data_IF_935248315788
#
_entry.id   IF_935248315788
#
_cell.length_a   1.000
_cell.length_b   1.000
_cell.length_c   1.000
_cell.angle_alpha   90.00
_cell.angle_beta   90.00
_cell.angle_gamma   90.00
#
_symmetry.space_group_name_H-M   'P 1'
#
loop_
_entity.id
_entity.type
_entity.pdbx_description
1 polymer ?
#
# COMPACT_ATOMS: atom_id res chain seq x y z
N UNK A 1 -23.18 1.03 -6.11
CA UNK A 1 -23.81 1.31 -4.92
C UNK A 1 -23.95 2.98 -4.36
N UNK A 2 -25.65 3.23 -4.60
CA UNK A 2 -26.06 4.85 -4.14
C UNK A 2 -25.59 5.22 -2.87
N UNK A 3 -24.44 6.17 -2.76
CA UNK A 3 -23.71 7.27 -1.45
C UNK A 3 -24.08 8.14 -1.44
N UNK A 4 -23.40 9.08 -0.34
CA UNK A 4 -23.32 10.50 -0.52
C UNK A 4 -22.31 9.85 1.10
N UNK A 5 -20.99 11.45 0.44
CA UNK A 5 -20.07 11.30 0.74
C UNK A 5 -19.96 13.02 1.68
N UNK A 6 -19.78 12.67 2.96
CA UNK A 6 -19.90 14.51 3.56
C UNK A 6 -18.32 13.82 4.24
N UNK A 7 -17.14 15.90 4.71
CA UNK A 7 -16.56 15.40 5.06
C UNK A 7 -17.03 16.04 6.52
N UNK A 8 -16.42 15.37 7.56
CA UNK A 8 -16.66 15.46 9.47
C UNK A 8 -15.22 15.58 9.94
N UNK A 9 -15.67 16.81 10.59
CA UNK A 9 -14.92 17.26 11.48
C UNK A 9 -14.83 17.06 13.39
N UNK A 10 -14.05 15.98 13.82
CA UNK A 10 -14.26 15.36 15.15
C UNK A 10 -13.90 17.29 16.21
N UNK A 11 -15.06 17.19 17.23
CA UNK A 11 -14.29 18.44 18.20
C UNK A 11 -13.37 18.26 18.80
N UNK A 12 -12.19 17.18 18.78
CA UNK A 12 -10.96 17.03 19.11
C UNK A 12 -10.32 18.02 17.86
N UNK A 13 -10.53 17.57 16.46
CA UNK A 13 -9.63 18.31 15.88
C UNK A 13 -9.75 17.88 14.73
N UNK A 14 -9.38 16.13 15.02
CA UNK A 14 -9.19 15.43 13.30
C UNK A 14 -10.37 15.41 12.10
N UNK A 15 -9.76 14.74 11.50
CA UNK A 15 -10.64 14.74 10.13
C UNK A 15 -11.06 13.60 9.37
N UNK A 16 -12.48 13.59 8.61
CA UNK A 16 -12.92 12.14 8.08
C UNK A 16 -13.72 11.87 7.30
N UNK A 17 -14.63 11.13 6.70
CA UNK A 17 -14.98 11.29 5.49
C UNK A 17 -16.88 10.20 6.37
N UNK A 18 -17.87 10.76 6.51
CA UNK A 18 -18.67 9.92 6.17
C UNK A 18 -19.76 9.94 5.35
N UNK A 19 -19.66 8.36 4.63
CA UNK A 19 -20.23 7.71 3.69
C UNK A 19 -21.39 6.77 4.08
N UNK A 20 -22.81 7.84 3.94
CA UNK A 20 -24.01 7.41 3.57
C UNK A 20 -24.51 6.29 2.56
N UNK A 21 -24.62 5.17 3.10
CA UNK A 21 -24.69 4.02 2.04
C UNK A 21 -26.29 3.77 2.52
N UNK A 22 -27.44 4.46 2.17
CA UNK A 22 -28.99 3.88 2.58
C UNK A 22 -29.42 2.33 2.18
N UNK A 23 -29.63 1.72 2.96
CA UNK A 23 -30.18 -0.06 3.02
C UNK A 23 -28.20 -0.49 2.97
N UNK A 24 -27.73 -0.18 3.27
CA UNK A 24 -26.45 -0.80 3.61
C UNK A 24 -26.45 -1.67 4.65
N UNK A 25 -26.36 -3.16 4.39
CA UNK A 25 -26.50 -4.40 5.82
C UNK A 25 -25.42 -4.24 6.49
N UNK A 26 -24.16 -3.59 6.37
CA UNK A 26 -22.86 -3.23 7.10
C UNK A 26 -22.33 -2.06 7.16
N UNK A 27 -21.50 -1.99 8.45
CA UNK A 27 -20.93 -0.67 8.23
C UNK A 27 -19.38 -1.57 8.19
N UNK A 28 -18.67 -0.60 7.58
CA UNK A 28 -17.23 -0.44 7.74
C UNK A 28 -16.05 0.80 7.93
N UNK A 29 -15.05 0.57 8.37
CA UNK A 29 -14.35 1.85 9.06
C UNK A 29 -12.88 1.60 9.03
N UNK A 30 -12.43 2.80 8.86
CA UNK A 30 -10.79 3.01 8.70
C UNK A 30 -10.58 3.98 9.94
N UNK A 31 -9.51 3.99 10.91
CA UNK A 31 -9.05 5.03 11.23
C UNK A 31 -7.25 5.24 10.93
N UNK A 32 -6.89 6.15 10.60
CA UNK A 32 -5.44 6.18 10.16
C UNK A 32 -4.93 7.25 10.52
N UNK A 33 -3.74 6.92 10.86
CA UNK A 33 -2.43 7.82 11.06
C UNK A 33 -1.03 8.33 10.34
N UNK A 34 -0.85 9.02 10.54
CA UNK A 34 0.91 9.28 9.91
C UNK A 34 1.40 8.76 10.84
N UNK A 35 1.41 7.23 11.38
CA UNK A 35 2.46 6.51 12.47
C UNK A 35 3.21 5.40 12.31
N UNK A 36 3.41 5.39 10.49
CA UNK A 36 4.02 4.42 10.40
C UNK A 36 5.79 4.37 10.66
N UNK A 37 6.55 2.97 10.22
CA UNK A 37 7.73 3.05 10.91
C UNK A 37 8.51 3.97 10.83
N UNK A 38 8.81 5.25 9.79
CA UNK A 38 9.55 6.36 9.32
C UNK A 38 8.97 7.38 10.45
N UNK A 39 8.13 7.45 11.31
CA UNK A 39 7.66 8.44 12.42
C UNK A 39 8.65 7.93 13.64
N UNK A 40 9.08 6.70 14.20
CA UNK A 40 9.96 6.42 15.19
C UNK A 40 10.75 7.13 15.18
N UNK A 41 11.10 8.13 16.28
CA UNK A 41 12.29 8.87 16.83
C UNK A 41 13.74 7.99 16.34
N UNK A 42 13.89 6.84 16.27
CA UNK A 42 15.46 6.41 16.43
C UNK A 42 14.86 4.86 15.29
N UNK A 43 14.55 5.85 13.85
CA UNK A 43 13.95 4.67 13.49
C UNK A 43 15.69 3.77 12.82
N UNK A 44 16.39 4.28 13.03
CA UNK A 44 17.41 4.12 12.45
C UNK A 44 18.17 2.58 13.48
N UNK A 45 17.60 2.19 14.67
CA UNK A 45 17.96 1.77 15.46
C UNK A 45 16.44 0.96 15.92
N UNK A 46 15.51 1.15 16.08
CA UNK A 46 13.99 0.49 16.47
C UNK A 46 13.54 0.91 15.41
N UNK A 47 13.26 0.54 14.42
CA UNK A 47 12.74 0.79 13.04
C UNK A 47 11.19 -0.12 12.83
N UNK A 48 11.40 -1.35 13.86
CA UNK A 48 9.80 -2.00 14.00
C UNK A 48 8.92 -1.41 15.55
N UNK A 49 9.17 -0.30 15.91
CA UNK A 49 8.53 0.03 17.28
C UNK A 49 6.84 0.65 16.70
N UNK A 50 6.95 1.14 15.38
CA UNK A 50 5.51 1.19 14.86
C UNK A 50 4.94 -0.19 14.84
N UNK A 51 5.31 -1.54 13.95
CA UNK A 51 4.92 -2.47 13.96
C UNK A 51 4.27 -3.29 15.11
N UNK A 52 5.24 -3.03 16.33
CA UNK A 52 5.34 -3.62 17.12
C UNK A 52 3.80 -3.29 18.17
N UNK A 53 3.58 -1.75 17.97
CA UNK A 53 2.55 -0.92 18.40
C UNK A 53 1.51 -1.44 18.16
N UNK A 54 0.96 -1.56 16.49
CA UNK A 54 -0.10 -2.20 16.20
C UNK A 54 -0.21 -3.58 16.37
N UNK A 55 0.21 -4.33 16.67
CA UNK A 55 0.51 -5.56 17.68
C UNK A 55 -0.16 -5.40 18.77
N UNK A 56 0.77 -4.61 19.34
CA UNK A 56 -0.40 -4.24 20.58
C UNK A 56 -1.78 -3.76 20.61
N UNK A 57 -2.07 -3.09 19.65
CA UNK A 57 -3.37 -1.93 19.70
C UNK A 57 -4.77 -2.12 20.11
N UNK A 58 -4.64 -3.72 19.99
CA UNK A 58 -6.22 -4.41 20.39
C UNK A 58 -5.99 -5.21 21.41
N UNK A 59 -4.82 -4.87 22.62
CA UNK A 59 -4.39 -5.15 23.84
C UNK A 59 -4.88 -4.66 24.61
N UNK A 60 -4.42 -4.34 26.43
CA UNK A 60 -4.77 -4.05 27.51
C UNK A 60 -5.35 -2.49 27.36
N UNK A 61 -6.28 -2.19 27.73
CA UNK A 61 -6.78 -0.49 27.41
C UNK A 61 -7.96 -0.44 28.58
N UNK A 62 -8.36 1.09 28.82
CA UNK A 62 -9.54 1.41 29.76
C UNK A 62 -10.71 0.35 29.99
N UNK A 63 -10.93 -0.10 28.80
CA UNK A 63 -12.39 -0.93 28.67
C UNK A 63 -12.22 -2.13 28.74
N UNK A 64 -10.76 -2.97 28.55
CA UNK A 64 -10.42 -4.10 28.67
C UNK A 64 -9.17 -4.82 29.35
N UNK A 65 -9.36 -5.94 30.06
CA UNK A 65 -7.66 -6.38 30.93
C UNK A 65 -6.67 -6.72 29.83
N UNK A 66 -6.80 -7.63 28.68
CA UNK A 66 -6.35 -8.40 27.59
C UNK A 66 -7.18 -8.58 26.52
N UNK A 67 -5.90 -8.59 25.24
CA UNK A 67 -6.57 -8.84 24.17
C UNK A 67 -7.60 -9.97 23.54
N UNK A 68 -7.66 -10.99 24.72
CA UNK A 68 -8.52 -12.41 24.57
C UNK A 68 -9.83 -11.31 24.86
N UNK A 69 -10.16 -11.00 25.53
CA UNK A 69 -11.08 -9.85 26.16
C UNK A 69 -12.37 -9.14 25.33
N UNK A 70 -11.00 -8.17 24.58
CA UNK A 70 -11.27 -7.42 23.60
C UNK A 70 -11.99 -8.11 22.58
N UNK A 71 -11.15 -9.02 21.53
CA UNK A 71 -11.06 -9.91 20.37
C UNK A 71 -12.94 -10.50 20.54
N UNK A 72 -13.06 -11.11 21.82
CA UNK A 72 -14.03 -12.24 22.06
C UNK A 72 -15.67 -10.77 22.69
N UNK A 73 -15.23 -9.85 22.95
CA UNK A 73 -15.75 -8.46 22.83
C UNK A 73 -16.57 -8.06 21.10
N UNK A 74 -15.14 -8.16 20.76
CA UNK A 74 -15.56 -7.00 19.29
C UNK A 74 -16.45 -8.30 18.20
N UNK A 75 -15.86 -10.03 18.36
CA UNK A 75 -16.00 -10.32 17.53
C UNK A 75 -17.07 -11.30 17.66
N UNK A 76 -18.14 -10.83 19.22
CA UNK A 76 -19.15 -12.02 19.41
C UNK A 76 -20.07 -11.97 18.04
N UNK A 77 -20.47 -10.73 17.63
CA UNK A 77 -21.80 -10.92 16.63
C UNK A 77 -21.22 -10.80 15.20
N UNK A 78 -20.19 -11.30 14.60
CA UNK A 78 -19.57 -11.21 13.58
C UNK A 78 -18.82 -10.51 13.19
N UNK A 79 -18.70 -9.43 14.08
CA UNK A 79 -17.54 -8.39 13.53
C UNK A 79 -16.09 -8.61 13.59
N UNK A 80 -15.79 -8.09 12.37
CA UNK A 80 -14.22 -8.46 11.99
C UNK A 80 -13.60 -7.07 12.41
N UNK A 81 -12.23 -7.04 12.92
CA UNK A 81 -11.40 -5.73 12.80
C UNK A 81 -9.91 -6.63 12.13
N UNK A 82 -8.59 -5.39 12.26
CA UNK A 82 -7.76 -5.44 11.71
C UNK A 82 -6.99 -4.24 11.98
N UNK A 83 -5.70 -4.70 11.98
CA UNK A 83 -4.91 -3.30 11.58
C UNK A 83 -3.57 -3.70 10.68
N UNK A 84 -2.58 -2.08 10.60
CA UNK A 84 -1.54 -2.78 10.07
C UNK A 84 -0.73 -1.34 9.79
N UNK A 85 0.42 -1.71 9.62
CA UNK A 85 1.62 -0.77 9.84
C UNK A 85 2.05 -0.45 7.80
N UNK A 86 2.43 0.46 7.74
CA UNK A 86 3.67 0.26 6.72
C UNK A 86 4.71 1.64 7.11
N UNK A 87 5.25 1.70 6.05
CA UNK A 87 6.37 2.93 6.78
C UNK A 87 5.55 4.28 6.71
N UNK A 88 4.58 4.49 6.12
CA UNK A 88 4.19 6.23 6.61
C UNK A 88 2.75 5.71 7.28
N UNK A 89 1.87 4.68 7.46
CA UNK A 89 0.93 4.67 7.64
C UNK A 89 0.27 3.66 8.96
N UNK A 90 -0.31 3.79 9.61
CA UNK A 90 -0.80 2.77 10.49
C UNK A 90 -2.37 3.15 10.59
N UNK A 91 -3.26 1.86 10.29
CA UNK A 91 -4.28 2.17 10.08
C UNK A 91 -5.04 0.84 10.96
N UNK A 92 -6.04 1.38 11.47
CA UNK A 92 -7.42 0.67 12.14
C UNK A 92 -8.45 0.19 10.92
N UNK A 93 -8.97 -0.72 11.14
CA UNK A 93 -10.28 -1.23 10.14
C UNK A 93 -10.87 -2.02 10.75
N UNK A 94 -12.28 -1.90 10.59
CA UNK A 94 -13.13 -2.79 10.91
C UNK A 94 -14.44 -2.94 10.31
N UNK A 95 -15.46 -4.09 10.10
CA UNK A 95 -16.21 -4.12 9.58
C UNK A 95 -17.11 -5.13 10.10
N UNK A 96 -18.64 -4.68 10.15
CA UNK A 96 -19.74 -5.69 11.38
C UNK A 96 -21.49 -5.40 10.44
N UNK A 97 -22.02 -6.11 10.68
CA UNK A 97 -23.74 -6.28 10.55
C UNK A 97 -24.43 -4.30 10.72
N UNK A 98 -24.80 -4.20 10.29
CA UNK A 98 -25.52 -3.05 10.88
C UNK A 98 -26.06 -2.89 11.86
N UNK A 99 -26.60 -4.29 12.53
CA UNK A 99 -27.12 -3.55 13.89
C UNK A 99 -26.45 -3.74 14.70
N UNK A 100 -25.50 -3.90 14.32
CA UNK A 100 -23.81 -3.93 15.30
C UNK A 100 -22.98 -2.40 15.54
N UNK A 101 -23.03 -1.99 14.03
CA UNK A 101 -22.47 -0.34 13.77
C UNK A 101 -22.13 0.31 15.28
N UNK A 102 -22.92 1.14 16.06
CA UNK A 102 -22.93 1.58 16.90
C UNK A 102 -21.98 1.16 17.97
N UNK A 103 -21.90 0.02 18.57
CA UNK A 103 -21.22 -1.32 19.13
C UNK A 103 -20.01 -0.99 18.83
N UNK A 104 -19.49 -1.57 17.72
CA UNK A 104 -18.45 -1.92 17.16
C UNK A 104 -17.36 -0.83 16.91
N UNK A 105 -18.32 0.75 16.07
CA UNK A 105 -17.42 1.76 16.04
C UNK A 105 -17.33 2.57 17.78
N UNK A 106 -17.84 2.25 18.83
CA UNK A 106 -17.41 2.36 19.87
C UNK A 106 -16.67 1.76 20.67
N UNK A 107 -16.41 0.49 20.10
CA UNK A 107 -15.45 -0.52 20.69
C UNK A 107 -14.07 -0.33 19.90
N UNK A 108 -13.80 0.47 19.08
CA UNK A 108 -12.47 1.54 18.48
C UNK A 108 -11.97 2.39 19.09
N UNK A 109 -12.60 2.73 20.11
CA UNK A 109 -12.06 4.14 20.79
C UNK A 109 -11.13 3.49 21.88
N UNK A 110 -11.15 2.47 22.43
CA UNK A 110 -10.48 1.67 24.00
C UNK A 110 -8.91 1.36 22.82
N UNK A 111 -9.00 1.10 21.11
CA UNK A 111 -7.80 0.17 20.77
C UNK A 111 -6.76 1.70 20.16
N UNK A 112 -7.53 2.77 19.66
CA UNK A 112 -7.29 3.99 19.21
C UNK A 112 -6.59 4.97 19.89
N UNK A 113 -7.77 5.47 21.00
CA UNK A 113 -7.63 6.37 21.82
C UNK A 113 -6.82 5.79 23.54
N UNK A 114 -7.20 5.11 24.09
CA UNK A 114 -6.57 4.39 25.18
C UNK A 114 -5.93 2.68 25.26
N UNK A 115 -5.58 2.50 24.80
CA UNK A 115 -4.35 1.27 25.04
C UNK A 115 -3.55 1.92 26.21
N UNK A 116 -3.02 0.21 26.83
CA UNK A 116 -2.19 0.49 27.97
C UNK A 116 -0.84 0.54 27.52
N UNK A 117 -0.30 -1.02 26.72
CA UNK A 117 0.49 -0.91 26.64
C UNK A 117 1.60 -1.50 27.61
N UNK A 118 0.92 -2.71 28.18
CA UNK A 118 1.64 -2.64 28.90
C UNK A 118 3.32 -3.84 29.00
N UNK A 119 3.78 -4.28 29.67
CA UNK A 119 5.22 -4.99 29.63
C UNK A 119 4.89 -6.37 29.01
N UNK A 120 3.70 -6.98 29.87
CA UNK A 120 3.54 -8.57 29.58
C UNK A 120 2.98 -9.03 28.45
N UNK A 121 2.67 -7.86 27.25
CA UNK A 121 1.77 -7.36 26.42
C UNK A 121 2.63 -7.49 25.11
N UNK A 122 3.76 -6.40 25.68
CA UNK A 122 5.01 -5.67 24.83
C UNK A 122 5.92 -7.38 24.92
N UNK A 123 6.08 -8.02 25.48
CA UNK A 123 7.09 -9.24 25.83
C UNK A 123 6.20 -10.41 24.74
N UNK A 124 4.89 -10.62 24.73
CA UNK A 124 4.42 -11.40 23.76
C UNK A 124 4.85 -11.27 22.29
N UNK A 125 3.91 -9.86 22.13
CA UNK A 125 3.76 -9.09 20.74
C UNK A 125 5.77 -8.82 20.39
N UNK A 126 6.21 -8.59 20.47
CA UNK A 126 8.12 -9.06 20.16
C UNK A 126 7.98 -10.12 19.56
N UNK A 127 7.48 -11.86 20.22
CA UNK A 127 7.86 -12.93 20.08
C UNK A 127 7.16 -13.31 18.87
N UNK A 128 5.76 -12.48 18.24
CA UNK A 128 5.29 -12.73 17.65
C UNK A 128 6.11 -12.28 16.20
N UNK A 129 6.03 -10.73 16.25
CA UNK A 129 6.89 -9.54 15.24
C UNK A 129 7.80 -10.09 14.55
N UNK A 130 8.61 -10.73 15.98
CA UNK A 130 9.89 -11.64 15.07
C UNK A 130 9.53 -12.97 14.28
N UNK A 131 8.69 -13.83 14.99
CA UNK A 131 8.51 -14.67 14.03
C UNK A 131 7.75 -14.31 12.65
N UNK A 132 7.10 -13.09 12.41
CA UNK A 132 6.87 -13.02 11.13
C UNK A 132 7.20 -12.40 10.24
N UNK A 133 8.56 -11.45 10.88
CA UNK A 133 9.78 -10.76 10.19
C UNK A 133 10.37 -12.17 9.35
N UNK A 134 11.08 -13.02 10.04
CA UNK A 134 11.43 -14.41 10.08
C UNK A 134 10.79 -15.13 8.99
N UNK A 135 9.68 -15.15 8.89
CA UNK A 135 8.54 -15.69 8.00
C UNK A 135 8.93 -14.87 6.85
N UNK A 136 8.71 -13.51 6.75
CA UNK A 136 9.16 -12.42 5.78
C UNK A 136 10.59 -13.08 4.51
N UNK A 137 11.59 -13.22 5.36
CA UNK A 137 12.95 -13.72 5.43
C UNK A 137 12.59 -14.73 4.03
N UNK A 138 11.49 -15.70 3.96
CA UNK A 138 11.72 -16.86 3.37
C UNK A 138 11.04 -16.68 1.77
N UNK A 139 10.39 -14.94 1.46
CA UNK A 139 9.28 -14.83 0.31
C UNK A 139 10.54 -13.98 -0.18
N UNK A 140 10.58 -14.05 -1.67
CA UNK A 140 11.79 -13.58 -2.81
C UNK A 140 11.68 -12.02 -2.59
N UNK A 141 9.69 -11.83 -2.71
CA UNK A 141 9.63 -10.60 -3.33
C UNK A 141 9.59 -9.24 -2.10
N UNK A 142 9.61 -10.39 -0.70
CA UNK A 142 9.84 -9.18 0.59
C UNK A 142 11.34 -9.06 0.55
N UNK A 143 12.33 -9.85 0.45
CA UNK A 143 13.49 -9.53 0.38
C UNK A 143 14.15 -9.00 -0.59
N UNK A 144 13.56 -8.87 -2.08
CA UNK A 144 14.07 -8.00 -2.82
C UNK A 144 13.55 -6.62 -2.97
N UNK A 145 11.96 -6.46 -2.84
CA UNK A 145 12.29 -5.26 -3.61
C UNK A 145 12.39 -3.85 -1.97
N UNK A 146 12.38 -4.13 -0.41
CA UNK A 146 13.29 -3.37 -0.28
C UNK A 146 14.71 -2.87 -0.28
N UNK A 147 15.16 -4.08 -0.95
CA UNK A 147 17.12 -3.56 -1.18
C UNK A 147 16.89 -2.91 -2.60
N UNK A 148 15.76 -3.22 -3.29
CA UNK A 148 15.41 -2.32 -5.09
C UNK A 148 15.56 -1.22 -4.16
N UNK A 149 14.35 -0.38 -3.44
CA UNK A 149 14.27 0.86 -3.13
C UNK A 149 15.50 1.40 -1.93
N UNK A 150 15.94 0.57 -1.42
CA UNK A 150 17.61 1.04 -0.91
C UNK A 150 18.82 1.15 -1.63
N UNK A 151 18.52 0.65 -2.80
CA UNK A 151 19.28 0.43 -3.64
C UNK A 151 19.69 2.06 -4.41
N UNK A 152 18.06 2.04 -4.45
CA UNK A 152 17.56 3.94 -5.31
C UNK A 152 17.48 4.82 -4.26
N UNK A 153 18.01 4.82 -3.23
CA UNK A 153 17.84 6.09 -2.05
C UNK A 153 16.72 6.13 -0.98
N UNK A 154 16.08 5.20 -1.16
CA UNK A 154 14.71 5.09 -0.08
C UNK A 154 15.47 4.30 1.24
N UNK A 155 15.07 4.98 2.19
CA UNK A 155 15.60 4.75 3.60
C UNK A 155 15.11 3.33 4.58
N UNK A 156 13.94 2.72 3.45
CA UNK A 156 13.32 1.96 4.05
C UNK A 156 14.15 1.03 4.52
N UNK A 157 13.48 -0.30 5.60
CA UNK A 157 14.15 -1.18 6.05
C UNK A 157 14.12 -2.26 5.93
N UNK A 158 14.94 -3.08 5.47
CA UNK A 158 15.05 -4.62 5.08
C UNK A 158 14.19 -5.47 6.05
N UNK A 159 13.61 -6.31 6.24
CA UNK A 159 13.24 -7.58 7.20
C UNK A 159 13.84 -7.84 7.89
N UNK A 160 15.45 -8.05 7.87
CA UNK A 160 16.71 -8.34 8.39
C UNK A 160 17.53 -7.18 9.27
N UNK A 161 16.94 -6.01 8.59
CA UNK A 161 17.38 -4.84 9.63
C UNK A 161 16.37 -4.55 10.77
N UNK A 162 15.48 -4.64 10.55
CA UNK A 162 14.04 -4.52 11.54
C UNK A 162 14.08 -5.74 12.63
N UNK A 163 14.65 -7.34 12.03
CA UNK A 163 14.55 -7.90 12.92
C UNK A 163 16.42 -7.90 13.81
N UNK A 164 17.31 -7.32 13.56
CA UNK A 164 18.00 -6.56 13.86
C UNK A 164 18.00 -5.26 15.12
N UNK A 165 16.78 -4.68 14.68
CA UNK A 165 16.64 -3.45 15.58
C UNK A 165 15.77 -3.75 16.77
N UNK A 166 14.86 -5.22 16.54
CA UNK A 166 14.21 -5.26 17.79
C UNK A 166 14.56 -5.48 19.41
N UNK A 167 15.84 -5.44 19.50
CA UNK A 167 16.49 -6.01 21.12
C UNK A 167 16.53 -4.33 21.57
N UNK A 168 16.73 -3.34 20.63
CA UNK A 168 16.81 -2.13 21.26
C UNK A 168 15.62 -1.22 21.68
N UNK A 169 14.36 -2.00 20.78
CA UNK A 169 12.62 -1.46 21.16
C UNK A 169 12.53 -1.85 22.91
N UNK A 170 11.68 -1.07 23.91
CA UNK A 170 11.05 -1.55 25.16
C UNK A 170 9.89 -0.54 24.95
N UNK A 171 9.04 -1.07 25.88
CA UNK A 171 7.21 -0.53 25.97
C UNK A 171 7.06 0.96 25.92
N UNK A 172 7.92 1.57 26.60
CA UNK A 172 8.07 3.36 26.68
C UNK A 172 8.63 3.60 25.24
N UNK A 173 9.28 2.96 24.34
CA UNK A 173 9.27 3.83 22.98
C UNK A 173 7.87 3.45 22.53
N UNK A 174 7.25 2.62 22.64
CA UNK A 174 5.73 2.58 22.30
C UNK A 174 5.03 3.20 22.57
N UNK A 175 4.33 3.47 23.66
CA UNK A 175 3.80 4.41 24.39
C UNK A 175 4.31 6.04 23.97
N UNK A 176 5.34 6.29 23.78
CA UNK A 176 6.02 7.58 23.09
C UNK A 176 5.84 7.48 21.70
N UNK A 177 5.80 6.34 20.86
CA UNK A 177 5.21 6.61 19.69
C UNK A 177 4.24 6.63 19.52
N UNK A 178 3.13 6.18 20.30
CA UNK A 178 1.63 6.55 20.42
C UNK A 178 1.27 7.44 20.83
N UNK A 179 1.99 8.41 22.02
CA UNK A 179 1.76 9.98 22.40
C UNK A 179 2.40 10.63 21.42
N UNK A 180 3.29 10.46 20.66
CA UNK A 180 3.44 11.58 19.33
C UNK A 180 2.79 11.49 18.01
N UNK A 181 2.02 10.35 17.56
CA UNK A 181 1.41 9.89 16.79
C UNK A 181 -0.07 9.81 16.54
N UNK A 182 -0.26 9.22 17.52
CA UNK A 182 -2.14 9.57 17.73
C UNK A 182 -2.33 10.67 18.46
N UNK A 183 -2.56 11.72 17.57
CA UNK A 183 -3.42 12.82 17.78
C UNK A 183 -4.20 13.46 16.79
N UNK A 184 -5.00 14.13 17.32
CA UNK A 184 -6.33 14.57 16.80
C UNK A 184 -6.34 14.81 15.52
N UNK A 185 -4.96 16.02 15.34
CA UNK A 185 -4.62 17.00 13.98
C UNK A 185 -4.11 15.81 12.70
N UNK A 186 -3.33 14.55 13.13
CA UNK A 186 -2.73 13.60 12.56
C UNK A 186 -3.52 12.42 12.17
N UNK A 187 -5.10 11.94 12.67
CA UNK A 187 -5.71 11.73 12.65
C UNK A 187 -6.88 11.79 10.98
N UNK A 188 -6.89 10.47 10.05
CA UNK A 188 -7.70 10.75 9.09
C UNK A 188 -9.12 9.40 9.37
N UNK A 189 -9.84 9.38 9.15
CA UNK A 189 -10.74 8.21 9.11
C UNK A 189 -12.03 8.75 7.86
N UNK A 190 -12.53 7.33 7.55
CA UNK A 190 -13.52 7.11 6.61
C UNK A 190 -14.73 5.85 7.70
N UNK A 191 -16.23 6.21 7.74
CA UNK A 191 -17.20 5.50 7.85
C UNK A 191 -18.20 5.71 7.34
N UNK A 192 -18.37 4.17 6.79
CA UNK A 192 -19.18 3.95 6.06
C UNK A 192 -20.33 2.84 6.20
N UNK A 193 -21.47 3.20 5.96
CA UNK A 193 -22.29 2.84 6.03
C UNK A 193 -23.92 3.02 6.25
N UNK A 194 -24.84 2.62 6.12
CA UNK A 194 -26.45 3.23 6.73
C UNK A 194 -26.56 4.32 7.69
N UNK A 195 -26.80 5.53 7.72
CA UNK A 195 -26.58 6.32 8.60
C UNK A 195 -28.15 7.11 8.26
N UNK A 196 -28.80 6.90 7.87
CA UNK A 196 -30.24 7.38 7.57
C UNK A 196 -31.12 7.45 8.89
N UNK A 197 -31.08 8.78 9.19
CA UNK A 197 -31.94 8.89 10.82
C UNK A 197 -30.56 8.74 11.98
N UNK A 198 -29.62 8.21 11.64
CA UNK A 198 -28.40 8.13 12.61
C UNK A 198 -27.49 8.90 12.51
N UNK A 199 -27.34 10.07 12.05
CA UNK A 199 -25.92 10.84 11.63
C UNK A 199 -25.88 11.32 13.38
N UNK A 200 -26.73 11.49 13.77
CA UNK A 200 -26.78 12.58 15.28
C UNK A 200 -25.40 11.26 15.83
N UNK A 201 -26.39 10.22 15.92
CA UNK A 201 -25.64 9.35 17.38
C UNK A 201 -24.31 8.45 16.50
N UNK A 202 -24.35 9.08 15.23
CA UNK A 202 -22.54 8.50 14.65
C UNK A 202 -21.81 9.92 14.88
N UNK A 203 -22.08 10.96 14.90
CA UNK A 203 -21.14 12.04 15.58
C UNK A 203 -20.84 12.21 16.77
N UNK A 204 -21.86 11.67 17.63
CA UNK A 204 -21.78 11.47 19.40
C UNK A 204 -20.39 10.38 19.43
N UNK A 205 -20.66 9.70 19.21
CA UNK A 205 -19.67 8.11 18.84
C UNK A 205 -18.20 8.73 18.46
N UNK A 206 -18.06 9.09 17.08
CA UNK A 206 -16.71 9.38 16.72
C UNK A 206 -16.31 11.08 17.66
N UNK A 207 -17.37 11.37 18.20
CA UNK A 207 -17.07 12.56 19.40
C UNK A 207 -15.98 12.67 20.53
N UNK A 208 -16.69 11.17 20.88
CA UNK A 208 -15.88 10.50 22.14
C UNK A 208 -14.48 9.84 21.64
N UNK A 209 -13.77 10.06 20.43
CA UNK A 209 -12.78 9.60 20.11
C UNK A 209 -11.70 10.58 20.66
N UNK A 210 -11.33 10.36 22.57
CA UNK A 210 -10.64 11.67 22.85
C UNK A 210 -8.86 11.65 22.36
N UNK A 211 -8.57 12.03 21.58
CA UNK A 211 -7.32 12.20 20.86
C UNK A 211 -6.98 13.41 21.59
N UNK A 212 -5.24 13.66 22.08
CA UNK A 212 -4.68 14.29 22.38
C UNK A 212 -4.45 15.77 21.26
N UNK A 213 -4.27 16.66 21.38
CA UNK A 213 -3.92 17.79 20.19
C UNK A 213 -3.22 17.63 19.31
N UNK A 214 -2.31 17.96 18.17
CA UNK A 214 -1.25 17.50 17.70
C UNK A 214 -1.37 18.01 16.13
N UNK A 215 -0.31 18.43 15.27
CA UNK A 215 -0.63 18.40 14.03
C UNK A 215 -0.59 17.48 13.14
N UNK A 216 -0.45 17.21 11.71
CA UNK A 216 -0.47 16.30 10.51
C UNK A 216 0.69 16.45 10.59
N UNK A 217 1.32 15.16 11.01
CA UNK A 217 2.68 14.89 10.79
C UNK A 217 3.19 15.21 9.01
N UNK A 218 4.96 15.56 9.14
CA UNK A 218 5.09 15.55 7.49
C UNK A 218 5.35 14.36 7.03
N UNK A 219 5.31 13.44 5.38
CA UNK A 219 5.34 12.70 4.79
C UNK A 219 7.45 12.20 5.09
N UNK A 220 8.11 12.22 5.61
CA UNK A 220 9.22 11.85 5.01
C UNK A 220 9.69 11.70 3.47
N UNK A 221 10.91 12.84 3.13
CA UNK A 221 11.40 12.91 1.77
C UNK A 221 12.89 11.90 1.30
N UNK A 222 12.57 10.98 0.53
CA UNK A 222 14.07 10.47 0.00
C UNK A 222 14.63 11.40 -0.98
N UNK A 223 15.68 11.33 -1.15
CA UNK A 223 16.89 11.39 -2.14
C UNK A 223 16.53 10.64 -3.21
N UNK A 224 15.77 9.91 -4.38
CA UNK A 224 16.24 9.07 -5.16
C UNK A 224 17.24 9.32 -6.30
N UNK A 225 17.71 8.10 -6.25
CA UNK A 225 19.23 8.16 -7.25
C UNK A 225 19.30 6.60 -8.38
N UNK A 226 19.76 6.87 -9.23
CA UNK A 226 20.12 5.38 -9.96
C UNK A 226 20.90 4.43 -9.52
N UNK A 227 20.52 3.23 -9.66
CA UNK A 227 21.70 2.33 -9.32
C UNK A 227 22.18 1.33 -10.21
N UNK A 228 23.09 0.62 -9.90
CA UNK A 228 23.48 -0.27 -10.58
C UNK A 228 22.64 -1.49 -10.17
N UNK A 229 22.59 -3.00 -11.08
CA UNK A 229 21.91 -3.81 -11.10
C UNK A 229 22.77 -4.61 -9.62
N UNK A 230 21.94 -5.56 -9.11
CA UNK A 230 22.10 -6.07 -7.96
C UNK A 230 21.73 -7.62 -7.93
N UNK A 231 22.61 -8.54 -6.75
CA UNK A 231 22.02 -10.15 -6.83
C UNK A 231 21.63 -10.47 -5.43
N UNK A 232 20.52 -10.67 -4.99
CA UNK A 232 21.10 -11.27 -3.24
C UNK A 232 21.15 -12.95 -3.94
N UNK A 233 21.91 -13.46 -3.76
CA UNK A 233 22.36 -14.77 -3.67
C UNK A 233 21.43 -16.03 -3.37
N UNK A 234 20.97 -16.91 -3.36
CA UNK A 234 19.89 -17.68 -2.59
C UNK A 234 20.27 -19.32 -3.10
N UNK A 235 21.12 -19.64 -2.91
CA UNK A 235 21.19 -21.30 -3.53
C UNK A 235 20.50 -22.42 -3.44
N UNK A 236 19.30 -22.22 -2.80
CA UNK A 236 18.40 -23.50 -2.24
C UNK A 236 16.79 -22.70 -2.70
N UNK A 237 17.02 -22.07 -3.23
CA UNK A 237 15.80 -21.30 -4.45
C UNK A 237 16.56 -21.93 -5.57
N UNK A 238 15.24 -22.44 -6.47
CA UNK A 238 15.57 -22.82 -7.88
C UNK A 238 15.93 -21.88 -8.79
N UNK A 239 14.55 -20.92 -8.89
CA UNK A 239 13.89 -19.74 -9.30
C UNK A 239 14.79 -18.20 -9.07
N UNK A 240 14.42 -17.49 -10.12
CA UNK A 240 14.97 -16.26 -10.13
C UNK A 240 13.65 -15.33 -9.73
N UNK A 241 13.60 -14.38 -8.59
CA UNK A 241 12.87 -13.00 -8.75
C UNK A 241 13.41 -12.04 -9.22
N UNK A 242 13.09 -11.67 -10.40
CA UNK A 242 13.46 -10.13 -11.04
C UNK A 242 12.37 -8.93 -10.53
N UNK A 243 13.50 -8.12 -10.50
CA UNK A 243 12.56 -6.91 -10.20
C UNK A 243 13.30 -5.74 -10.67
N UNK A 244 12.64 -4.82 -11.73
CA UNK A 244 12.93 -3.52 -11.98
C UNK A 244 12.50 -2.42 -11.90
N UNK A 245 12.84 -1.50 -11.43
CA UNK A 245 12.47 -0.15 -10.92
C UNK A 245 12.88 0.97 -11.42
N UNK A 246 12.06 1.61 -12.32
CA UNK A 246 11.79 3.12 -12.72
C UNK A 246 11.11 4.20 -11.59
N UNK A 247 12.01 5.57 -11.21
CA UNK A 247 11.52 5.91 -10.27
C UNK A 247 11.27 7.43 -10.95
N UNK A 248 10.70 8.82 -10.81
CA UNK A 248 10.72 10.04 -11.03
C UNK A 248 10.51 10.52 -9.96
N UNK A 249 11.40 12.18 -9.75
CA UNK A 249 11.15 12.72 -8.09
C UNK A 249 9.54 13.04 -8.42
N UNK A 250 8.60 12.92 -8.75
CA UNK A 250 7.02 13.52 -8.81
C UNK A 250 6.47 13.11 -8.83
N UNK A 251 4.93 13.67 -8.22
CA UNK A 251 3.80 13.01 -8.43
C UNK A 251 3.70 13.61 -9.18
N UNK A 252 2.70 12.07 -9.73
CA UNK A 252 2.11 11.91 -10.90
C UNK A 252 0.76 12.35 -11.06
N UNK A 253 0.12 13.35 -11.91
CA UNK A 253 -1.35 13.67 -12.13
C UNK A 253 -2.53 12.17 -11.94
N UNK A 254 -3.35 12.79 -11.36
CA UNK A 254 -4.48 11.40 -12.12
C UNK A 254 -4.45 10.48 -13.13
N UNK A 255 -4.57 12.21 -14.31
CA UNK A 255 -5.16 11.62 -15.69
C UNK A 255 -3.74 10.41 -16.11
N UNK A 256 -2.03 11.21 -15.79
CA UNK A 256 -1.15 10.11 -15.53
C UNK A 256 -1.10 8.92 -14.88
N UNK A 257 -1.91 8.76 -13.82
CA UNK A 257 -2.31 7.40 -13.05
C UNK A 257 -3.26 6.57 -14.24
N UNK A 258 -4.12 7.08 -14.31
CA UNK A 258 -5.31 6.37 -15.35
C UNK A 258 -4.24 6.01 -16.92
N UNK A 259 -3.93 7.11 -17.40
CA UNK A 259 -2.56 6.34 -18.38
C UNK A 259 -1.91 5.12 -17.92
N UNK A 260 -1.09 5.20 -16.75
CA UNK A 260 0.13 4.18 -16.32
C UNK A 260 -1.19 2.76 -16.14
N UNK A 261 -1.98 3.22 -15.90
CA UNK A 261 -3.21 1.99 -15.59
C UNK A 261 -3.32 1.26 -16.34
N UNK A 262 -3.89 2.22 -18.06
CA UNK A 262 -4.64 1.29 -18.97
C UNK A 262 -2.75 1.08 -19.32
N UNK A 263 -1.94 1.14 -19.53
CA UNK A 263 -0.53 1.26 -20.00
C UNK A 263 -0.08 -0.40 -19.46
N UNK A 264 -0.07 -0.31 -18.30
CA UNK A 264 0.12 -1.72 -17.52
C UNK A 264 -0.76 -2.66 -17.90
N UNK A 265 -2.45 -2.76 -17.93
CA UNK A 265 -3.09 -3.38 -18.59
C UNK A 265 -2.60 -4.37 -20.01
N UNK A 266 -2.34 -3.08 -21.23
CA UNK A 266 -1.42 -3.64 -22.35
C UNK A 266 -0.30 -4.23 -22.21
N UNK A 267 0.19 -4.15 -21.73
CA UNK A 267 1.47 -4.91 -21.51
C UNK A 267 1.46 -6.36 -20.75
N UNK A 268 0.55 -6.19 -18.86
CA UNK A 268 1.04 -7.36 -18.75
C UNK A 268 -0.43 -8.12 -17.83
N UNK A 269 -1.55 -7.07 -18.37
CA UNK A 269 -2.74 -7.51 -17.76
C UNK A 269 -3.37 -8.76 -18.09
N UNK A 270 -3.16 -9.61 -19.38
CA UNK A 270 -4.27 -10.49 -19.64
C UNK A 270 -3.10 -11.03 -20.56
N UNK A 271 -3.78 -12.60 -20.70
CA UNK A 271 -3.08 -13.64 -21.58
C UNK A 271 -2.75 -12.86 -23.54
N UNK A 272 -3.45 -11.87 -23.76
CA UNK A 272 -3.89 -11.20 -25.14
C UNK A 272 -2.31 -9.85 -24.63
N UNK A 273 -1.74 -9.58 -23.46
CA UNK A 273 -1.39 -8.19 -23.59
C UNK A 273 0.21 -8.71 -23.59
N UNK A 274 0.84 -7.75 -24.42
CA UNK A 274 1.92 -7.49 -25.22
C UNK A 274 3.00 -8.21 -24.44
N UNK A 275 3.18 -7.97 -23.40
CA UNK A 275 4.33 -9.18 -22.35
C UNK A 275 3.92 -10.26 -21.81
N UNK A 276 2.76 -10.25 -20.49
CA UNK A 276 2.81 -11.29 -20.40
C UNK A 276 2.15 -11.96 -21.10
N UNK A 277 1.22 -12.35 -22.29
CA UNK A 277 0.60 -13.05 -23.23
C UNK A 277 1.45 -13.33 -23.83
N UNK A 278 2.54 -12.88 -24.60
CA UNK A 278 3.93 -13.06 -25.19
C UNK A 278 4.71 -14.42 -24.68
N UNK A 279 5.16 -13.87 -23.40
CA UNK A 279 5.55 -14.69 -22.67
C UNK A 279 5.16 -15.92 -22.10
N UNK A 280 3.93 -15.69 -22.03
CA UNK A 280 2.90 -17.23 -21.64
C UNK A 280 2.80 -18.12 -22.91
N UNK A 281 2.72 -17.26 -23.96
CA UNK A 281 2.86 -18.16 -25.51
C UNK A 281 4.61 -18.54 -25.98
N UNK A 282 4.78 -18.53 -25.19
CA UNK A 282 6.84 -19.12 -25.48
C UNK A 282 6.95 -19.52 -24.41
N UNK A 283 6.22 -19.98 -23.38
CA UNK A 283 6.98 -20.48 -22.38
C UNK A 283 7.81 -20.06 -21.63
N UNK A 284 8.05 -18.51 -21.77
CA UNK A 284 9.14 -18.22 -21.11
C UNK A 284 8.73 -17.90 -19.52
N UNK A 285 8.14 -17.51 -18.98
CA UNK A 285 7.00 -17.24 -17.44
C UNK A 285 5.88 -17.72 -16.87
N UNK A 286 5.78 -17.86 -15.65
CA UNK A 286 4.13 -18.17 -15.40
C UNK A 286 3.30 -17.02 -15.18
N UNK A 287 4.06 -16.07 -14.58
CA UNK A 287 3.72 -14.62 -14.33
C UNK A 287 4.80 -13.15 -14.42
N UNK A 288 4.09 -12.38 -15.31
CA UNK A 288 5.29 -11.18 -15.07
C UNK A 288 3.75 -9.81 -14.79
N UNK A 289 4.56 -9.21 -13.85
CA UNK A 289 3.42 -7.76 -13.39
C UNK A 289 4.33 -6.77 -13.54
N UNK A 290 3.62 -5.64 -14.48
CA UNK A 290 3.77 -4.32 -13.60
C UNK A 290 2.67 -3.10 -12.89
N UNK A 291 3.30 -2.31 -12.19
CA UNK A 291 2.67 -1.56 -11.17
C UNK A 291 3.32 -0.22 -11.23
N UNK A 292 2.35 1.23 -11.66
CA UNK A 292 2.89 2.19 -11.09
C UNK A 292 2.58 2.43 -9.56
N UNK A 293 3.49 2.80 -9.08
CA UNK A 293 3.10 3.33 -7.58
C UNK A 293 3.07 4.69 -7.33
N UNK A 294 2.37 5.68 -7.31
CA UNK A 294 2.64 7.46 -6.88
C UNK A 294 2.44 7.62 -5.46
N UNK A 295 3.25 7.94 -5.15
CA UNK A 295 3.79 9.38 -3.54
C UNK A 295 3.63 10.49 -3.95
N UNK A 296 3.49 11.32 -2.82
CA UNK A 296 3.64 12.75 -2.89
C UNK A 296 4.90 13.69 -3.27
N UNK A 297 6.05 12.40 -3.24
CA UNK A 297 6.99 12.82 -3.73
C UNK A 297 7.79 12.41 -4.60
N UNK A 298 7.74 11.32 -5.09
CA UNK A 298 7.89 10.32 -5.97
C UNK A 298 6.86 9.45 -6.70
N UNK A 299 7.30 8.87 -8.04
CA UNK A 299 6.41 7.78 -8.57
C UNK A 299 7.46 6.82 -8.82
N UNK A 300 6.85 5.40 -9.02
CA UNK A 300 8.06 4.44 -9.00
C UNK A 300 6.72 3.86 -9.89
N UNK A 301 7.40 3.25 -11.65
CA UNK A 301 7.03 2.75 -12.48
C UNK A 301 7.98 0.88 -12.21
N UNK A 302 7.50 -0.05 -11.50
CA UNK A 302 7.70 -1.20 -11.28
C UNK A 302 7.61 -2.71 -11.90
N UNK A 303 8.19 -3.89 -12.51
CA UNK A 303 8.36 -4.51 -12.77
C UNK A 303 8.57 -5.71 -12.15
N UNK A 304 8.13 -6.45 -11.98
CA UNK A 304 8.32 -8.28 -11.07
C UNK A 304 7.77 -9.37 -11.66
N UNK A 305 9.03 -10.53 -12.01
CA UNK A 305 8.18 -12.04 -12.10
C UNK A 305 9.21 -13.14 -11.38
N UNK A 306 8.72 -14.14 -11.39
CA UNK A 306 9.48 -15.52 -10.99
C UNK A 306 9.63 -15.87 -12.62
N UNK A 307 10.80 -16.39 -12.30
CA UNK A 307 11.47 -17.10 -14.14
C UNK A 307 12.65 -18.17 -13.54
N UNK A 308 12.53 -19.00 -14.74
CA UNK A 308 13.69 -19.82 -14.60
C UNK A 308 15.00 -19.06 -14.79
N UNK A 309 16.85 -19.56 -15.06
CA UNK A 309 18.00 -19.26 -14.86
C UNK A 309 17.76 -18.94 -16.52
N UNK A 310 17.36 -20.57 -17.23
CA UNK A 310 17.43 -20.21 -18.73
C UNK A 310 16.43 -18.76 -19.76
N UNK A 311 15.39 -19.05 -19.22
CA UNK A 311 14.31 -17.98 -19.95
C UNK A 311 14.63 -16.53 -19.56
N UNK A 312 15.30 -16.33 -18.48
CA UNK A 312 15.48 -14.51 -17.71
C UNK A 312 15.77 -13.48 -19.00
N UNK A 313 16.88 -14.17 -20.01
CA UNK A 313 17.33 -13.37 -20.70
C UNK A 313 16.63 -12.68 -21.63
N UNK A 314 15.68 -13.84 -21.89
CA UNK A 314 14.46 -13.41 -23.40
C UNK A 314 13.54 -13.02 -22.40
N UNK A 315 13.19 -12.83 -21.14
CA UNK A 315 12.18 -12.14 -20.46
C UNK A 315 12.39 -10.66 -20.56
N UNK A 316 13.39 -10.58 -19.97
CA UNK A 316 14.23 -9.16 -19.95
C UNK A 316 14.31 -8.21 -21.40
N UNK A 317 14.48 -9.06 -22.05
CA UNK A 317 14.61 -8.65 -23.68
C UNK A 317 12.85 -8.39 -24.29
N UNK A 318 12.28 -9.34 -24.00
CA UNK A 318 10.93 -8.96 -24.00
C UNK A 318 10.22 -7.26 -23.59
N UNK A 319 10.32 -7.45 -22.50
CA UNK A 319 10.08 -6.30 -21.89
C UNK A 319 10.91 -5.38 -22.07
N UNK A 320 12.57 -4.73 -22.34
CA UNK A 320 12.69 -3.85 -23.22
C UNK A 320 12.00 -3.62 -24.28
N UNK A 321 11.88 -4.44 -24.97
CA UNK A 321 11.72 -4.14 -26.67
C UNK A 321 10.09 -4.00 -26.46
N UNK A 322 9.07 -4.31 -25.89
CA UNK A 322 7.87 -3.61 -25.50
C UNK A 322 7.89 -2.61 -24.86
N UNK A 323 8.58 -2.25 -23.93
CA UNK A 323 9.12 -0.40 -23.30
C UNK A 323 9.48 0.42 -24.36
N UNK A 324 10.10 -0.18 -25.32
CA UNK A 324 10.97 0.43 -26.48
C UNK A 324 10.11 1.02 -27.72
N UNK A 325 8.84 0.00 -27.75
CA UNK A 325 7.31 0.37 -28.77
C UNK A 325 7.08 0.97 -28.47
N UNK A 326 6.09 1.23 -26.77
CA UNK A 326 5.80 1.84 -26.39
C UNK A 326 6.29 4.14 -26.51
N UNK A 327 7.56 3.48 -26.41
CA UNK A 327 8.83 5.06 -26.22
C UNK A 327 8.57 5.29 -27.85
N UNK A 328 8.70 4.47 -29.02
CA UNK A 328 8.79 4.83 -30.17
C UNK A 328 7.31 5.11 -30.52
N UNK A 329 6.04 5.27 -29.61
CA UNK A 329 4.84 5.84 -29.71
C UNK A 329 4.00 4.69 -30.59
N UNK A 330 4.23 3.23 -30.31
CA UNK A 330 2.85 1.95 -30.44
C UNK A 330 2.72 2.30 -29.22
N UNK A 331 1.00 2.39 -29.63
CA UNK A 331 0.00 2.48 -28.46
C UNK A 331 -1.42 2.50 -29.62
N UNK A 332 -1.76 1.02 -29.77
CA UNK A 332 -2.90 0.86 -30.93
C UNK A 332 -4.00 1.09 -30.08
N UNK A 333 -4.64 1.98 -31.00
CA UNK A 333 -6.21 2.60 -31.00
C UNK A 333 -7.10 1.30 -30.18
N UNK A 334 -7.14 -0.20 -30.61
CA UNK A 334 -7.98 -1.20 -30.40
C UNK A 334 -7.22 -1.77 -28.72
N UNK A 335 -5.99 -1.72 -29.36
CA UNK A 335 -5.50 -2.16 -27.78
C UNK A 335 -5.66 -1.05 -26.68
N UNK A 336 -5.87 0.08 -26.91
CA UNK A 336 -6.20 1.39 -25.76
C UNK A 336 -8.11 0.87 -25.46
N UNK A 337 -8.93 0.66 -26.52
CA UNK A 337 -10.05 0.32 -26.42
C UNK A 337 -10.86 -0.88 -25.44
N UNK A 338 -9.48 -1.88 -25.87
CA UNK A 338 -10.00 -3.10 -25.17
C UNK A 338 -9.45 -2.87 -23.25
N UNK A 339 -7.92 -2.21 -23.31
CA UNK A 339 -7.95 -1.63 -22.08
C UNK A 339 -8.87 -0.55 -21.41
N UNK A 340 -9.34 0.18 -21.86
CA UNK A 340 -10.57 0.91 -21.39
C UNK A 340 -11.31 -0.06 -20.75
N UNK A 341 -12.19 -0.71 -22.43
CA UNK A 341 -13.01 -2.14 -21.83
C UNK A 341 -12.69 -2.54 -20.77
N UNK A 342 -11.55 -3.14 -20.29
CA UNK A 342 -11.49 -4.14 -19.44
C UNK A 342 -11.39 -2.92 -17.87
N UNK A 343 -10.72 -1.59 -17.82
CA UNK A 343 -10.67 -1.04 -16.69
C UNK A 343 -12.39 -0.78 -16.19
N UNK A 344 -13.14 -0.22 -17.46
CA UNK A 344 -14.75 -0.16 -17.12
C UNK A 344 -14.93 -1.00 -16.28
N UNK A 345 -14.84 -2.30 -16.51
CA UNK A 345 -15.23 -3.55 -16.30
C UNK A 345 -15.06 -3.79 -14.73
N UNK A 346 -13.75 -3.38 -14.45
CA UNK A 346 -13.11 -3.01 -13.35
C UNK A 346 -13.98 -2.38 -12.32
N UNK A 347 -14.07 -1.13 -12.86
CA UNK A 347 -14.80 -0.12 -11.94
C UNK A 347 -16.14 -0.61 -11.71
N UNK A 348 -16.94 -1.17 -12.29
CA UNK A 348 -17.83 -1.81 -12.21
C UNK A 348 -18.09 -2.76 -11.03
N UNK A 349 -17.06 -3.96 -11.17
CA UNK A 349 -16.83 -4.75 -9.93
C UNK A 349 -16.51 -4.29 -8.39
N UNK A 350 -15.53 -3.06 -8.91
CA UNK A 350 -14.62 -2.52 -7.49
C UNK A 350 -15.11 -1.52 -6.56
N UNK A 351 -17.17 -1.84 -7.10
CA UNK A 351 -17.96 -0.68 -5.67
C UNK A 351 -19.25 -1.59 -5.33
N UNK A 352 -19.21 -3.17 -5.41
CA UNK A 352 -20.07 -4.13 -5.04
C UNK A 352 -20.56 -4.18 -2.94
N UNK A 353 -19.28 -3.04 -2.44
CA UNK A 353 -19.48 -3.43 -1.02
C UNK A 353 -18.93 -2.48 -0.42
N UNK A 354 -19.56 -1.76 0.37
CA UNK A 354 -19.57 -0.59 1.89
C UNK A 354 -17.96 -0.79 1.80
N UNK A 355 -16.93 -1.81 2.23
CA UNK A 355 -16.06 -1.53 1.99
C UNK A 355 -15.24 -1.30 1.60
N UNK A 356 -15.55 -1.58 0.09
CA UNK A 356 -14.85 -0.85 -1.38
C UNK A 356 -14.49 0.06 -1.26
N UNK A 357 -15.94 1.22 -1.42
CA UNK A 357 -16.25 2.18 -1.64
C UNK A 357 -15.32 3.00 0.13
N UNK A 358 -15.33 2.74 1.12
CA UNK A 358 -14.45 3.30 2.17
C UNK A 358 -13.45 3.12 1.85
N UNK A 359 -12.78 1.85 1.33
CA UNK A 359 -11.00 2.17 1.23
C UNK A 359 -11.20 2.72 -0.06
N UNK A 360 -11.21 2.71 -1.14
CA UNK A 360 -11.15 3.65 -2.35
C UNK A 360 -11.24 5.36 -1.53
N UNK A 361 -11.88 5.88 -0.82
CA UNK A 361 -11.78 7.20 -0.73
C UNK A 361 -10.60 7.50 0.47
N UNK A 362 -10.76 5.97 1.25
CA UNK A 362 -9.37 6.08 2.97
C UNK A 362 -7.92 6.16 1.56
N UNK A 363 -7.68 5.62 0.76
CA UNK A 363 -6.51 5.77 0.24
C UNK A 363 -5.78 6.86 -0.51
N UNK A 364 -6.85 7.79 -0.92
CA UNK A 364 -6.46 9.11 -1.30
C UNK A 364 -6.65 10.23 0.10
N UNK A 365 -7.82 10.01 0.40
CA UNK A 365 -8.63 10.98 1.55
C UNK A 365 -6.64 10.99 2.73
N UNK A 366 -6.21 10.39 3.23
CA UNK A 366 -5.32 10.02 3.72
C UNK A 366 -3.96 10.92 3.64
N UNK A 367 -3.77 11.02 2.39
CA UNK A 367 -2.16 11.24 1.67
C UNK A 367 -2.59 12.69 1.54
N UNK A 368 -3.73 13.36 1.12
CA UNK A 368 -3.55 14.14 0.63
C UNK A 368 -4.73 15.33 0.93
N UNK A 369 -6.10 14.01 1.37
CA UNK A 369 -7.06 14.89 2.21
C UNK A 369 -8.19 15.53 0.66
N UNK A 370 -7.56 14.80 -0.78
CA UNK A 370 -8.85 14.87 -1.37
C UNK A 370 -9.81 13.83 -1.67
N UNK A 371 -11.16 14.40 -1.42
CA UNK A 371 -12.50 13.25 -1.25
C UNK A 371 -12.66 13.24 -3.33
N UNK A 372 -12.20 11.89 -3.61
CA UNK A 372 -12.00 11.89 -5.12
C UNK A 372 -13.54 11.47 -5.23
N UNK A 373 -14.10 11.79 -6.81
CA UNK A 373 -15.39 11.50 -7.23
C UNK A 373 -15.46 9.93 -7.69
N UNK A 374 -16.22 8.81 -7.42
CA UNK A 374 -15.61 7.49 -8.21
C UNK A 374 -16.52 7.51 -9.09
N UNK A 375 -18.02 8.71 -9.22
CA UNK A 375 -18.97 9.10 -10.64
C UNK A 375 -17.78 9.31 -11.44
N UNK A 376 -16.90 9.82 -11.89
CA UNK A 376 -16.21 10.72 -12.78
C UNK A 376 -15.36 9.46 -13.61
N UNK A 377 -14.87 8.29 -12.77
CA UNK A 377 -14.02 7.21 -13.22
C UNK A 377 -13.83 7.09 -14.45
N UNK A 378 -15.46 7.07 -14.75
CA UNK A 378 -15.40 6.20 -15.88
C UNK A 378 -15.23 7.32 -16.85
N UNK A 379 -15.21 8.65 -16.98
CA UNK A 379 -15.03 9.33 -17.56
C UNK A 379 -13.70 9.88 -17.80
N UNK A 380 -13.38 9.78 -16.47
CA UNK A 380 -11.58 10.36 -16.84
C UNK A 380 -10.79 9.02 -17.23
N UNK A 381 -11.54 7.48 -17.14
CA UNK A 381 -10.77 6.13 -18.46
C UNK A 381 -10.51 6.68 -19.74
N UNK A 382 -12.32 7.21 -19.98
CA UNK A 382 -12.32 6.92 -21.47
C UNK A 382 -11.98 8.56 -22.32
N UNK A 383 -11.35 9.45 -21.49
CA UNK A 383 -10.59 10.48 -21.27
C UNK A 383 -8.82 10.27 -21.96
N UNK A 384 -8.58 9.42 -21.71
CA UNK A 384 -6.96 8.99 -22.00
C UNK A 384 -7.15 8.87 -23.17
N UNK A 385 -5.76 9.45 -24.24
CA UNK A 385 -5.27 9.17 -25.36
C UNK A 385 -4.04 8.32 -25.32
N UNK A 386 -3.89 7.69 -26.65
CA UNK A 386 -2.46 7.50 -26.85
C UNK A 386 -1.39 7.85 -26.40
N UNK A 387 -1.64 9.40 -26.76
CA UNK A 387 -0.56 10.48 -26.37
C UNK A 387 -0.15 10.59 -24.85
N UNK A 388 -1.44 10.94 -24.46
CA UNK A 388 -0.90 10.80 -22.97
C UNK A 388 -0.54 9.23 -22.26
N UNK A 389 -0.54 8.18 -22.37
CA UNK A 389 0.25 7.18 -22.18
C UNK A 389 1.34 7.27 -22.72
N UNK A 390 2.09 7.08 -24.34
CA UNK A 390 3.16 7.47 -24.51
C UNK A 390 3.58 8.55 -23.60
N UNK A 391 3.44 10.12 -23.83
CA UNK A 391 4.28 10.96 -22.95
C UNK A 391 4.30 10.55 -21.81
N UNK A 392 3.41 10.08 -20.98
CA UNK A 392 3.64 9.64 -19.59
C UNK A 392 4.76 8.39 -19.25
N UNK A 393 4.91 7.10 -20.03
CA UNK A 393 5.94 6.18 -19.92
C UNK A 393 7.11 6.95 -20.63
N UNK A 394 7.31 7.97 -21.46
CA UNK A 394 8.35 8.51 -21.79
C UNK A 394 9.23 9.56 -20.94
N UNK A 395 7.98 9.79 -20.21
CA UNK A 395 8.57 11.11 -18.73
C UNK A 395 9.04 10.42 -18.24
N UNK A 396 8.56 9.24 -17.67
CA UNK A 396 9.49 7.83 -16.86
C UNK A 396 10.90 7.48 -17.24
N UNK A 397 10.54 7.11 -18.46
CA UNK A 397 12.15 6.28 -18.99
C UNK A 397 12.86 7.30 -19.61
N UNK A 398 12.55 9.30 -19.71
CA UNK A 398 13.81 10.05 -19.59
C UNK A 398 14.34 10.48 -18.59
N UNK A 399 13.62 10.47 -17.46
CA UNK A 399 14.08 10.19 -16.22
C UNK A 399 15.52 9.88 -15.67
N UNK A 400 15.64 8.43 -16.29
CA UNK A 400 16.67 7.56 -16.41
C UNK A 400 17.28 7.31 -14.79
N UNK A 401 16.22 7.21 -13.73
CA UNK A 401 16.86 6.79 -12.65
C UNK A 401 15.96 5.39 -12.23
N UNK A 402 17.32 4.54 -12.17
CA UNK A 402 16.19 3.21 -12.28
C UNK A 402 16.97 2.08 -11.96
N UNK A 403 16.97 0.47 -11.43
CA UNK A 403 17.74 -0.45 -11.10
C UNK A 403 17.30 -1.70 -11.75
N UNK A 404 18.28 -2.69 -11.93
CA UNK A 404 17.51 -4.00 -11.69
C UNK A 404 18.11 -5.12 -10.48
N UNK A 405 17.60 -5.96 -9.94
CA UNK A 405 17.37 -6.24 -8.59
C UNK A 405 17.30 -8.16 -9.16
N UNK A 406 17.98 -8.80 -8.96
CA UNK A 406 17.28 -10.59 -8.71
C UNK A 406 17.62 -11.30 -7.48
N UNK A 407 16.96 -12.28 -7.29
CA UNK A 407 16.96 -12.98 -6.12
C UNK A 407 16.84 -14.62 -6.03
N UNK A 408 17.89 -15.46 -5.97
CA UNK A 408 17.65 -16.95 -6.28
C UNK A 408 19.04 -17.18 -6.62
N UNK A 409 18.67 -18.17 -7.14
CA UNK A 409 20.00 -19.17 -8.26
C UNK A 409 20.68 -17.97 -9.34
N UNK A 410 21.09 -16.78 -8.83
CA UNK A 410 21.43 -15.61 -9.28
C UNK A 410 23.15 -15.00 -9.08
N UNK A 411 23.61 -14.26 -9.58
CA UNK A 411 24.80 -13.77 -8.89
C UNK A 411 25.02 -12.29 -10.18
N UNK A 412 26.00 -11.79 -9.32
CA UNK A 412 26.56 -10.45 -9.77
C UNK A 412 26.63 -9.92 -11.60
N UNK A 413 27.10 -11.20 -11.97
CA UNK A 413 27.34 -11.28 -12.91
C UNK A 413 26.26 -10.92 -14.33
N UNK A 414 25.28 -11.94 -13.43
CA UNK A 414 23.87 -12.55 -14.60
C UNK A 414 23.15 -11.42 -14.36
N UNK A 415 23.11 -10.41 -13.09
CA UNK A 415 22.12 -9.21 -12.98
C UNK A 415 23.07 -7.85 -14.10
N UNK A 416 24.36 -7.76 -13.93
CA UNK A 416 25.16 -7.20 -14.95
C UNK A 416 24.19 -7.17 -16.28
N UNK A 417 24.76 -8.62 -17.19
CA UNK A 417 24.23 -8.75 -18.05
C UNK A 417 22.95 -8.39 -18.84
N UNK A 418 21.93 -8.91 -17.58
CA UNK A 418 20.65 -8.12 -18.01
C UNK A 418 20.39 -6.46 -17.79
N UNK A 419 21.00 -6.12 -16.65
CA UNK A 419 21.10 -4.53 -16.61
C UNK A 419 21.57 -4.29 -18.27
N UNK A 420 22.75 -4.71 -18.73
CA UNK A 420 23.05 -4.09 -20.12
C UNK A 420 21.93 -4.48 -21.37
N UNK A 421 20.78 -5.48 -21.53
CA UNK A 421 20.25 -5.71 -22.14
C UNK A 421 19.11 -4.40 -21.72
N UNK A 422 18.74 -4.45 -20.81
CA UNK A 422 17.42 -3.17 -19.99
C UNK A 422 17.81 -1.56 -20.45
N UNK A 423 19.11 -1.66 -20.13
CA UNK A 423 19.88 -0.40 -20.10
C UNK A 423 19.23 0.45 -21.88
N UNK A 424 19.46 -0.61 -22.91
CA UNK A 424 19.47 0.15 -24.23
C UNK A 424 18.18 0.65 -24.61
N UNK A 425 17.34 0.74 -23.81
CA UNK A 425 16.06 1.20 -23.34
C UNK A 425 15.69 2.96 -23.00
N UNK A 426 17.28 3.09 -22.79
CA UNK A 426 17.68 4.84 -22.52
C UNK A 426 18.81 4.57 -23.14
#
# INVERSE_FOLDING_TARGET
MQHEVSEYQLKSGGRGLIVNVPGAPVMASQFQFRAGNRYVLDYQHKSQTAHIMEHMAFGASDGFATAHEYDATFTKNGAIYNAYTDDVSMVYEATCADFEWSRVLGLQKYAICQPHFNQDDFASEVGAVRSELIGYLSQADRVLWPRVAQAMGDDTKTFQEGLDSIPNITAEDIREHWRRTHTAGNLRFVVAGNFVGRIGQLREILNSFELGAGDRLPIAVDEMHSAPAFAIRRKDVPGIGLAISLVVPRKLSDAENEAMSLLNHILNGTLHSRIQGEARRRGLLYYMWSQLSTFEHNSSWDFGAQVSVSNLPAGVDLVTNEMQRVKDGLVDETELAEAKSYAMGRYQMGTQTVGQIAGWLADRYFFDGVIDDFSAVPARINAISPEQIIETARDIIRHNCWTLGLYGSTDKTMADQLYDRFAKLF
#
